data_IF_825998198702
#
_entry.id   IF_825998198702
#
_cell.length_a   1.000
_cell.length_b   1.000
_cell.length_c   1.000
_cell.angle_alpha   90.00
_cell.angle_beta   90.00
_cell.angle_gamma   90.00
#
_symmetry.space_group_name_H-M   'P 1'
#
loop_
_entity.id
_entity.type
_entity.pdbx_description
1 polymer ?
#
# COMPACT_ATOMS: atom_id res chain seq x y z
N UNK A 1 -83.50 -11.33 3.43
CA UNK A 1 -84.48 -9.59 2.35
C UNK A 1 -85.23 -8.90 3.76
N UNK A 2 -84.96 -7.21 3.71
CA UNK A 2 -85.72 -6.58 4.23
C UNK A 2 -86.80 -6.43 5.48
N UNK A 3 -86.75 -5.96 6.32
CA UNK A 3 -86.60 -4.63 6.80
C UNK A 3 -86.31 -3.79 8.06
N UNK A 4 -85.87 -2.30 7.62
CA UNK A 4 -85.77 -1.62 8.83
C UNK A 4 -87.09 -1.44 9.05
N UNK A 5 -87.31 -0.76 10.96
CA UNK A 5 -88.15 -0.18 11.44
C UNK A 5 -87.41 0.81 12.03
N UNK A 6 -87.44 2.30 11.81
CA UNK A 6 -86.74 3.14 12.35
C UNK A 6 -88.10 3.84 13.08
N UNK A 7 -87.83 3.96 14.02
CA UNK A 7 -88.58 4.35 15.60
C UNK A 7 -87.55 5.03 16.55
N UNK A 8 -86.95 6.77 15.96
CA UNK A 8 -86.28 7.64 17.01
C UNK A 8 -87.01 8.24 18.06
N UNK A 9 -86.77 8.79 19.04
CA UNK A 9 -87.16 9.55 20.17
C UNK A 9 -86.30 8.84 21.77
N UNK A 10 -85.78 9.29 21.89
CA UNK A 10 -85.29 10.52 21.87
C UNK A 10 -83.97 11.09 23.37
N UNK A 11 -82.71 11.53 22.65
CA UNK A 11 -81.36 12.05 23.10
C UNK A 11 -81.69 13.32 23.20
N UNK A 12 -81.65 13.34 24.49
CA UNK A 12 -81.98 15.03 25.18
C UNK A 12 -80.73 15.93 24.58
N UNK A 13 -81.41 17.03 24.57
CA UNK A 13 -80.23 17.75 23.96
C UNK A 13 -79.22 18.06 25.50
N UNK A 14 -79.76 18.58 26.52
CA UNK A 14 -79.04 18.45 27.59
C UNK A 14 -78.14 17.19 28.24
N UNK A 15 -78.31 16.08 27.91
CA UNK A 15 -77.21 15.24 28.01
C UNK A 15 -76.25 15.09 26.91
N UNK A 16 -76.22 15.55 25.85
CA UNK A 16 -74.95 15.55 24.76
C UNK A 16 -74.50 17.14 24.99
N UNK A 17 -74.74 17.99 25.49
CA UNK A 17 -73.92 19.11 26.27
C UNK A 17 -73.32 19.14 27.18
N UNK A 18 -73.84 18.04 28.11
CA UNK A 18 -72.85 17.80 29.48
C UNK A 18 -72.06 16.76 28.94
N UNK A 19 -72.13 15.73 27.86
CA UNK A 19 -70.88 14.49 27.73
C UNK A 19 -69.65 15.38 26.84
N UNK A 20 -70.12 16.58 26.40
CA UNK A 20 -68.98 17.25 25.72
C UNK A 20 -67.92 18.15 26.52
N UNK A 21 -68.60 18.60 27.48
CA UNK A 21 -68.07 19.57 28.67
C UNK A 21 -66.98 18.71 29.43
N UNK A 22 -67.80 17.25 29.95
CA UNK A 22 -66.80 16.55 30.78
C UNK A 22 -65.61 15.78 30.24
N UNK A 23 -65.76 15.62 28.57
CA UNK A 23 -64.27 14.96 28.37
C UNK A 23 -63.43 16.10 27.62
N UNK A 24 -63.89 17.55 28.07
CA UNK A 24 -62.95 18.51 27.85
C UNK A 24 -61.87 18.69 29.21
N UNK A 25 -62.56 18.44 30.43
CA UNK A 25 -62.58 18.64 31.94
C UNK A 25 -61.22 16.98 32.37
N UNK A 26 -61.44 15.75 31.59
CA UNK A 26 -60.54 14.59 31.88
C UNK A 26 -59.15 14.73 31.50
N UNK A 27 -58.91 15.83 30.31
CA UNK A 27 -57.78 15.73 29.44
C UNK A 27 -56.99 17.08 30.25
N UNK A 28 -58.18 17.86 30.88
CA UNK A 28 -56.79 19.15 31.60
C UNK A 28 -56.07 18.83 32.76
N UNK A 29 -55.92 17.63 32.83
CA UNK A 29 -55.03 16.91 34.36
C UNK A 29 -53.90 16.33 33.91
N UNK A 30 -53.29 15.76 33.05
CA UNK A 30 -51.96 15.47 32.49
C UNK A 30 -51.37 16.15 32.12
N UNK A 31 -49.83 16.45 32.81
CA UNK A 31 -49.05 17.39 32.91
C UNK A 31 -48.78 17.19 31.38
N UNK A 32 -48.17 18.35 30.79
CA UNK A 32 -47.90 17.89 29.26
C UNK A 32 -46.19 17.87 28.73
N UNK A 33 -46.36 16.40 29.19
CA UNK A 33 -44.74 15.74 29.38
C UNK A 33 -44.14 15.83 27.68
N UNK A 34 -44.62 16.27 27.24
CA UNK A 34 -44.16 17.30 25.85
C UNK A 34 -42.26 17.26 25.89
N UNK A 35 -42.48 18.48 26.62
CA UNK A 35 -41.25 19.20 26.99
C UNK A 35 -39.98 18.01 27.26
N UNK A 36 -40.71 17.12 28.59
CA UNK A 36 -39.77 16.08 29.43
C UNK A 36 -39.84 15.26 28.04
N UNK A 37 -40.08 14.97 26.87
CA UNK A 37 -39.75 13.89 26.01
C UNK A 37 -39.15 14.43 25.06
N UNK A 38 -39.14 15.72 24.48
CA UNK A 38 -38.44 16.45 23.79
C UNK A 38 -36.87 16.64 23.86
N UNK A 39 -37.14 17.25 25.36
CA UNK A 39 -35.32 17.42 25.94
C UNK A 39 -35.22 15.80 26.37
N UNK A 40 -35.67 14.32 26.27
CA UNK A 40 -34.56 13.12 25.99
C UNK A 40 -34.49 12.73 24.82
N UNK A 41 -35.41 12.90 23.69
CA UNK A 41 -34.74 13.01 22.26
C UNK A 41 -33.67 14.13 22.22
N UNK A 42 -33.82 15.25 22.47
CA UNK A 42 -32.12 16.07 22.41
C UNK A 42 -31.10 15.21 22.83
N UNK A 43 -31.21 14.87 23.89
CA UNK A 43 -29.86 14.10 24.59
C UNK A 43 -29.48 12.82 23.89
N UNK A 44 -30.54 11.99 23.74
CA UNK A 44 -30.40 10.90 22.83
C UNK A 44 -29.67 11.30 21.35
N UNK A 45 -29.85 12.22 20.78
CA UNK A 45 -29.66 12.95 19.55
C UNK A 45 -28.26 13.28 19.56
N UNK A 46 -28.06 14.37 20.77
CA UNK A 46 -26.47 15.02 21.04
C UNK A 46 -25.25 13.63 21.25
N UNK A 47 -26.72 12.33 21.88
CA UNK A 47 -25.12 11.32 21.90
C UNK A 47 -24.89 10.06 20.90
N UNK A 48 -25.51 10.25 20.27
CA UNK A 48 -25.42 9.88 18.72
C UNK A 48 -24.93 10.68 17.88
N UNK A 49 -24.73 11.98 18.00
CA UNK A 49 -24.02 12.90 17.05
C UNK A 49 -22.54 12.54 17.82
N UNK A 50 -22.29 12.63 19.13
CA UNK A 50 -20.76 12.42 19.81
C UNK A 50 -19.98 10.98 19.07
N UNK A 51 -21.21 10.04 19.15
CA UNK A 51 -20.52 8.74 18.91
C UNK A 51 -20.62 8.57 17.11
N UNK A 52 -21.20 9.08 16.56
CA UNK A 52 -20.88 9.26 14.98
C UNK A 52 -19.46 10.33 14.94
N UNK A 53 -19.75 11.21 15.25
CA UNK A 53 -18.29 11.92 15.51
C UNK A 53 -16.66 11.36 15.65
N UNK A 54 -17.20 10.75 16.82
CA UNK A 54 -16.03 9.75 17.15
C UNK A 54 -15.42 7.93 16.14
N UNK A 55 -16.49 7.14 15.88
CA UNK A 55 -16.91 6.98 14.89
C UNK A 55 -15.92 7.02 13.84
N UNK A 56 -16.30 8.38 12.89
CA UNK A 56 -15.80 9.13 12.07
C UNK A 56 -14.16 9.11 12.10
N UNK A 57 -13.68 9.61 13.11
CA UNK A 57 -12.49 10.03 13.70
C UNK A 57 -11.66 8.61 14.10
N UNK A 58 -12.23 7.84 14.64
CA UNK A 58 -11.26 6.76 14.73
C UNK A 58 -11.25 5.78 13.40
N UNK A 59 -11.98 6.09 12.68
CA UNK A 59 -11.97 5.45 10.88
C UNK A 59 -11.11 6.18 10.27
N UNK A 60 -11.15 7.37 10.43
CA UNK A 60 -9.66 8.42 9.88
C UNK A 60 -8.68 7.87 10.60
N UNK A 61 -8.01 7.44 11.85
CA UNK A 61 -7.10 7.46 12.38
C UNK A 61 -6.87 5.73 12.06
N UNK A 62 -7.47 4.98 12.04
CA UNK A 62 -7.32 4.12 11.32
C UNK A 62 -6.74 3.79 9.37
N UNK A 63 -7.35 4.53 8.96
CA UNK A 63 -7.20 4.83 7.63
C UNK A 63 -5.66 5.18 7.74
N UNK A 64 -5.53 6.20 8.47
CA UNK A 64 -3.56 6.74 8.25
C UNK A 64 -2.71 5.88 8.56
N UNK A 65 -2.92 4.85 9.85
CA UNK A 65 -2.18 3.86 10.39
C UNK A 65 -2.30 2.98 9.58
N UNK A 66 -3.12 1.93 8.56
CA UNK A 66 -3.00 1.36 7.48
C UNK A 66 -2.03 2.36 6.35
N UNK A 67 -1.98 3.66 6.00
CA UNK A 67 -1.72 4.20 4.76
C UNK A 67 -0.48 4.05 5.24
N UNK A 68 0.29 4.72 6.21
CA UNK A 68 1.84 4.78 7.12
C UNK A 68 2.16 3.19 6.81
N UNK A 69 1.52 2.38 7.25
CA UNK A 69 2.04 0.93 7.18
C UNK A 69 2.44 0.75 5.71
N UNK A 70 1.62 0.77 4.61
CA UNK A 70 1.68 0.23 3.72
C UNK A 70 2.57 0.97 3.01
N UNK A 71 2.92 2.15 3.31
CA UNK A 71 4.26 3.08 2.87
C UNK A 71 5.32 2.73 3.28
N UNK A 72 5.42 2.44 4.37
CA UNK A 72 6.89 2.05 5.14
C UNK A 72 7.11 0.35 4.61
N UNK A 73 6.09 -0.53 4.39
CA UNK A 73 6.82 -1.61 4.07
C UNK A 73 7.03 -1.43 2.40
N UNK A 74 6.80 -0.25 1.17
CA UNK A 74 6.73 -0.55 -0.14
C UNK A 74 7.92 0.23 -0.04
N UNK A 75 8.09 1.54 0.89
CA UNK A 75 9.98 2.08 1.12
C UNK A 75 11.06 0.87 1.29
N UNK A 76 10.63 0.01 2.26
CA UNK A 76 11.65 -1.10 2.66
C UNK A 76 11.81 -2.01 1.23
N UNK A 77 10.89 -2.14 0.74
CA UNK A 77 11.11 -3.00 -0.39
C UNK A 77 12.12 -2.41 -1.68
N UNK A 78 11.58 -1.30 -1.87
CA UNK A 78 12.50 -0.29 -2.86
C UNK A 78 13.77 -0.20 -2.54
N UNK A 79 14.28 0.14 -0.98
CA UNK A 79 15.64 0.15 -0.62
C UNK A 79 16.07 -1.33 -1.02
N UNK A 80 15.35 -2.57 -0.58
CA UNK A 80 15.63 -3.63 -0.67
C UNK A 80 16.15 -4.19 -2.05
N UNK A 81 15.18 -3.59 -3.13
CA UNK A 81 15.76 -3.71 -5.03
C UNK A 81 16.59 -2.66 -5.02
N UNK A 82 16.77 -1.76 -4.53
CA UNK A 82 18.12 -0.80 -4.80
C UNK A 82 19.42 -1.54 -4.32
N UNK A 83 19.77 -1.93 -2.85
CA UNK A 83 20.37 -2.87 -2.58
C UNK A 83 21.31 -4.14 -3.39
N UNK A 84 20.19 -4.76 -3.76
CA UNK A 84 20.34 -5.90 -4.96
C UNK A 84 21.02 -5.48 -6.11
N UNK A 85 20.31 -4.26 -6.79
CA UNK A 85 20.91 -4.14 -8.27
C UNK A 85 22.13 -3.53 -7.84
N UNK A 86 22.52 -2.70 -6.89
CA UNK A 86 24.30 -2.24 -5.81
C UNK A 86 24.80 -3.51 -5.90
N UNK A 87 24.60 -4.52 -5.70
CA UNK A 87 25.21 -5.86 -5.35
C UNK A 87 25.66 -6.91 -6.76
N UNK A 88 24.90 -6.49 -7.24
CA UNK A 88 24.74 -7.49 -9.26
C UNK A 88 25.61 -6.62 -9.87
N UNK A 89 26.35 -5.01 -9.65
CA UNK A 89 26.99 -4.06 -10.33
C UNK A 89 28.33 -4.39 -9.75
N UNK A 90 27.90 -4.56 -8.48
CA UNK A 90 29.53 -5.12 -7.41
C UNK A 90 30.01 -6.12 -8.21
N UNK A 91 28.94 -7.50 -8.21
CA UNK A 91 29.67 -8.37 -8.46
C UNK A 91 29.60 -8.51 -10.03
N UNK A 92 29.22 -7.65 -11.07
CA UNK A 92 30.05 -8.16 -12.42
C UNK A 92 31.20 -6.96 -12.54
N UNK A 93 31.20 -5.91 -11.95
CA UNK A 93 33.05 -5.54 -11.70
C UNK A 93 34.01 -6.37 -11.09
N UNK A 94 33.78 -7.28 -9.86
CA UNK A 94 34.32 -8.06 -9.83
C UNK A 94 34.92 -8.80 -10.50
N UNK A 95 33.84 -9.98 -11.09
CA UNK A 95 34.10 -10.54 -12.07
C UNK A 95 34.80 -10.49 -13.41
N UNK A 96 34.68 -9.02 -14.11
CA UNK A 96 35.26 -8.37 -14.45
C UNK A 96 36.73 -8.23 -14.13
N UNK A 97 36.79 -7.48 -13.27
CA UNK A 97 38.03 -7.43 -12.84
C UNK A 97 39.31 -8.48 -12.60
N UNK A 98 38.73 -10.14 -11.71
CA UNK A 98 39.07 -11.20 -11.82
C UNK A 98 39.80 -11.75 -13.41
N UNK A 99 39.04 -11.38 -14.50
CA UNK A 99 39.16 -12.41 -15.85
C UNK A 99 40.73 -11.00 -16.28
N UNK A 100 40.47 -10.06 -15.55
CA UNK A 100 41.16 -9.05 -16.21
C UNK A 100 42.47 -9.49 -15.52
N UNK A 101 42.96 -9.60 -14.15
CA UNK A 101 43.82 -10.59 -13.56
C UNK A 101 44.43 -11.28 -14.22
N UNK A 102 43.21 -12.10 -14.37
CA UNK A 102 43.67 -13.65 -14.81
C UNK A 102 44.59 -13.57 -16.37
N UNK A 103 43.94 -12.65 -17.09
CA UNK A 103 44.67 -12.34 -18.42
C UNK A 103 45.88 -11.79 -18.10
N UNK A 104 45.84 -10.42 -17.65
CA UNK A 104 47.46 -10.17 -17.46
C UNK A 104 48.30 -11.26 -16.66
N UNK A 105 48.09 -12.01 -15.44
CA UNK A 105 48.61 -13.14 -15.81
C UNK A 105 49.06 -14.04 -16.55
N UNK A 106 48.42 -14.50 -17.32
CA UNK A 106 48.07 -15.42 -18.67
C UNK A 106 49.53 -14.92 -19.28
N UNK A 107 49.25 -13.26 -19.90
CA UNK A 107 50.04 -12.29 -20.68
C UNK A 107 51.21 -12.34 -20.24
N UNK A 108 51.70 -12.26 -18.58
CA UNK A 108 53.07 -12.14 -18.10
C UNK A 108 54.06 -14.04 -18.04
N UNK A 109 52.49 -14.86 -18.39
CA UNK A 109 53.54 -16.21 -18.03
C UNK A 109 53.86 -16.46 -19.57
N UNK A 110 52.93 -16.39 -20.60
CA UNK A 110 53.27 -16.33 -22.44
C UNK A 110 54.67 -15.54 -22.74
N UNK A 111 55.09 -14.07 -21.61
CA UNK A 111 56.15 -13.63 -22.46
C UNK A 111 57.44 -14.35 -21.73
N UNK A 112 57.28 -14.57 -20.54
CA UNK A 112 58.38 -15.55 -19.97
C UNK A 112 58.53 -16.93 -20.41
N UNK A 113 57.63 -17.65 -21.07
CA UNK A 113 57.68 -18.56 -22.33
C UNK A 113 58.77 -18.32 -23.47
N UNK A 114 58.11 -17.16 -24.13
CA UNK A 114 58.33 -16.60 -25.42
C UNK A 114 60.09 -16.41 -25.16
N UNK A 115 60.05 -15.59 -23.93
CA UNK A 115 61.88 -15.17 -23.73
C UNK A 115 62.42 -16.41 -23.42
N UNK A 116 61.89 -17.87 -22.56
CA UNK A 116 62.74 -18.88 -22.59
C UNK A 116 63.08 -19.59 -24.20
N UNK A 117 61.96 -19.67 -24.63
CA UNK A 117 62.21 -19.86 -26.57
C UNK A 117 63.02 -19.50 -26.75
N UNK A 118 63.13 -17.91 -27.16
CA UNK A 118 63.99 -16.90 -27.89
C UNK A 118 65.88 -17.19 -27.27
N UNK A 119 65.51 -17.38 -25.70
CA UNK A 119 67.10 -17.81 -25.55
C UNK A 119 67.80 -19.39 -26.02
N UNK A 120 66.68 -20.22 -26.21
CA UNK A 120 66.77 -21.52 -26.84
C UNK A 120 67.19 -21.51 -28.42
N UNK A 121 66.65 -20.79 -29.00
CA UNK A 121 66.93 -20.67 -30.41
C UNK A 121 67.98 -20.03 -30.52
N UNK A 122 68.33 -18.66 -30.03
CA UNK A 122 69.55 -18.13 -30.22
C UNK A 122 70.88 -19.25 -29.98
N UNK A 123 70.80 -19.82 -29.21
CA UNK A 123 71.59 -21.11 -28.27
C UNK A 123 71.66 -21.82 -29.70
N UNK A 124 71.22 -22.32 -31.16
CA UNK A 124 70.67 -22.86 -32.01
C UNK A 124 70.99 -22.15 -33.20
N UNK A 125 71.63 -20.80 -33.00
CA UNK A 125 72.01 -19.88 -34.61
C UNK A 125 70.53 -19.77 -35.26
N UNK A 126 69.45 -19.58 -34.29
CA UNK A 126 68.17 -19.48 -35.12
C UNK A 126 67.48 -18.43 -34.14
N UNK A 127 66.28 -17.73 -34.80
CA UNK A 127 65.52 -16.67 -34.16
C UNK A 127 63.87 -16.74 -34.48
N UNK A 128 63.49 -16.15 -33.46
CA UNK A 128 61.97 -16.43 -33.37
C UNK A 128 61.27 -14.98 -34.45
N UNK A 129 60.30 -15.36 -34.89
CA UNK A 129 59.69 -14.08 -35.95
C UNK A 129 58.83 -13.32 -34.84
N UNK A 130 59.45 -12.27 -35.03
CA UNK A 130 58.55 -11.02 -34.19
C UNK A 130 57.24 -10.76 -33.54
N UNK A 131 56.60 -10.65 -34.92
CA UNK A 131 54.75 -10.49 -35.22
C UNK A 131 53.72 -11.10 -35.01
N UNK A 132 54.01 -12.39 -34.10
CA UNK A 132 53.06 -13.88 -34.11
C UNK A 132 52.19 -13.50 -32.67
N UNK A 133 52.91 -12.66 -32.05
CA UNK A 133 51.98 -12.37 -30.99
C UNK A 133 51.79 -10.71 -30.15
N UNK A 134 51.10 -9.84 -30.78
CA UNK A 134 50.45 -8.88 -31.05
C UNK A 134 49.48 -8.89 -29.94
N UNK A 135 49.05 -9.40 -29.23
CA UNK A 135 48.06 -9.34 -28.38
C UNK A 135 47.60 -7.78 -28.43
N UNK A 136 46.34 -7.74 -29.05
CA UNK A 136 45.44 -6.46 -29.19
C UNK A 136 45.16 -5.74 -27.98
N UNK A 137 45.98 -4.48 -27.38
CA UNK A 137 45.56 -4.29 -26.36
C UNK A 137 44.14 -3.33 -26.50
N UNK A 138 43.58 -3.38 -27.89
CA UNK A 138 42.52 -3.17 -27.43
C UNK A 138 41.32 -4.00 -27.88
N UNK A 139 41.69 -5.14 -27.93
CA UNK A 139 40.14 -6.33 -27.71
C UNK A 139 39.89 -6.48 -26.88
N UNK A 140 38.51 -5.96 -27.02
CA UNK A 140 37.34 -5.45 -26.31
C UNK A 140 36.39 -6.87 -26.47
N UNK A 141 35.55 -7.44 -24.96
CA UNK A 141 35.05 -8.49 -25.07
C UNK A 141 33.73 -8.89 -26.08
N UNK A 142 33.23 -7.43 -26.86
CA UNK A 142 32.20 -7.09 -27.72
C UNK A 142 31.87 -8.05 -28.86
N UNK A 143 33.45 -7.84 -29.57
CA UNK A 143 33.36 -8.93 -30.59
C UNK A 143 33.57 -10.28 -31.01
N UNK A 144 33.35 -10.91 -29.74
CA UNK A 144 33.72 -12.56 -29.81
C UNK A 144 32.32 -12.99 -28.90
N UNK A 145 31.54 -12.17 -28.86
CA UNK A 145 30.40 -12.94 -28.27
C UNK A 145 28.91 -12.14 -29.49
N UNK A 146 29.00 -11.92 -30.63
CA UNK A 146 27.80 -12.26 -31.85
C UNK A 146 27.82 -13.19 -32.98
#
# INVERSE_FOLDING_TARGET
MLQQGKQSLGVSTQDRLMSTSFRYEINKGKPDNSAARMQQTAQIEELYFKQQKQLTQDKYEQFKAKWAEQSAWSNIALRESAVDKQRQQELFLLRKAHLTARRAALATLLQNEQRVYEQEFYSKGKALYKDMYQIDPQCTPLDLYR
#
